data_IF_095330386101
#
_entry.id   IF_095330386101
#
_cell.length_a   1.000
_cell.length_b   1.000
_cell.length_c   1.000
_cell.angle_alpha   90.00
_cell.angle_beta   90.00
_cell.angle_gamma   90.00
#
_symmetry.space_group_name_H-M   'P 1'
#
loop_
_entity.id
_entity.type
_entity.pdbx_description
1 polymer ?
#
# COMPACT_ATOMS: atom_id res chain seq x y z
N UNK A 1 -8.49 16.02 -11.02
CA UNK A 1 -8.30 15.99 -9.40
C UNK A 1 -8.70 15.02 -8.76
N UNK A 2 -10.06 14.59 -9.20
CA UNK A 2 -11.03 13.34 -8.54
C UNK A 2 -10.39 12.35 -9.22
N UNK A 3 -9.87 11.92 -10.41
CA UNK A 3 -9.44 11.23 -10.84
C UNK A 3 -8.52 10.93 -10.21
N UNK A 4 -7.19 11.46 -10.06
CA UNK A 4 -5.95 10.90 -9.28
C UNK A 4 -6.16 10.60 -8.13
N UNK A 5 -7.28 11.11 -7.39
CA UNK A 5 -8.07 10.45 -5.89
C UNK A 5 -8.32 9.09 -5.82
N UNK A 6 -9.38 9.10 -7.17
CA UNK A 6 -9.99 7.51 -6.99
C UNK A 6 -8.64 7.05 -7.59
N UNK A 7 -8.15 6.81 -8.52
CA UNK A 7 -7.03 6.13 -9.14
C UNK A 7 -6.49 5.54 -7.54
N UNK A 8 -5.96 6.48 -7.25
CA UNK A 8 -4.85 6.30 -5.80
C UNK A 8 -6.09 5.38 -5.18
N UNK A 9 -6.92 5.83 -4.58
CA UNK A 9 -7.86 4.21 -3.78
C UNK A 9 -8.03 3.49 -4.36
N UNK A 10 -8.51 3.23 -5.81
CA UNK A 10 -8.87 2.05 -6.20
C UNK A 10 -7.40 1.39 -6.67
N UNK A 11 -6.73 1.51 -6.75
CA UNK A 11 -5.37 0.93 -6.12
C UNK A 11 -4.47 0.24 -4.65
N UNK A 12 -4.95 0.96 -3.67
CA UNK A 12 -5.09 0.65 -2.45
C UNK A 12 -6.30 -0.15 -2.05
N UNK A 13 -7.40 -0.16 -2.49
CA UNK A 13 -8.27 -1.22 -2.55
C UNK A 13 -8.03 -2.20 -2.79
N UNK A 14 -7.61 -2.11 -3.93
CA UNK A 14 -7.35 -3.72 -4.84
C UNK A 14 -6.79 -3.77 -4.18
N UNK A 15 -4.95 -3.29 -3.97
CA UNK A 15 -3.72 -4.38 -3.22
C UNK A 15 -4.35 -4.91 -1.90
N UNK A 16 -4.85 -4.27 -1.03
CA UNK A 16 -5.75 -4.53 0.25
C UNK A 16 -6.99 -6.06 -0.03
N UNK A 17 -7.54 -5.98 -0.50
CA UNK A 17 -8.53 -6.66 -1.44
C UNK A 17 -7.82 -8.38 -1.68
N UNK A 18 -6.88 -7.48 -2.78
CA UNK A 18 -5.97 -9.22 -3.28
C UNK A 18 -5.21 -9.92 -2.19
N UNK A 19 -4.45 -9.15 -0.69
CA UNK A 19 -3.88 -9.93 0.12
C UNK A 19 -5.17 -10.09 1.20
N UNK A 20 -6.42 -9.80 1.57
CA UNK A 20 -7.28 -10.42 1.95
C UNK A 20 -8.26 -11.85 1.68
N UNK A 21 -8.02 -11.65 0.09
CA UNK A 21 -8.36 -12.95 -0.55
C UNK A 21 -7.42 -14.47 -0.19
N UNK A 22 -6.45 -14.16 0.35
CA UNK A 22 -5.20 -15.35 0.19
C UNK A 22 -4.77 -14.70 1.54
N UNK A 23 -5.14 -14.53 2.64
CA UNK A 23 -4.46 -14.25 3.98
C UNK A 23 -3.28 -15.37 4.36
N UNK A 24 -3.21 -16.27 4.17
CA UNK A 24 -2.48 -17.21 4.37
C UNK A 24 -0.88 -17.03 3.67
N UNK A 25 -1.09 -16.93 2.03
CA UNK A 25 -0.61 -16.41 1.28
C UNK A 25 0.59 -15.22 1.74
N UNK A 26 -0.58 -13.96 2.02
CA UNK A 26 -0.13 -12.87 2.80
C UNK A 26 1.15 -13.07 4.12
N UNK A 27 0.59 -13.73 4.74
CA UNK A 27 1.03 -14.34 6.55
C UNK A 27 2.37 -14.72 5.68
N UNK A 28 3.15 -15.78 4.57
CA UNK A 28 4.23 -16.37 4.44
C UNK A 28 4.89 -15.14 4.05
N UNK A 29 4.35 -14.85 3.18
CA UNK A 29 5.03 -13.64 2.04
C UNK A 29 5.83 -12.25 3.60
N UNK A 30 4.74 -12.16 4.51
CA UNK A 30 5.11 -11.16 6.33
C UNK A 30 6.34 -12.01 6.60
N UNK A 31 6.21 -13.46 6.64
CA UNK A 31 7.55 -14.58 7.22
C UNK A 31 9.04 -14.56 6.50
N UNK A 32 8.80 -14.23 5.27
CA UNK A 32 9.96 -14.23 4.26
C UNK A 32 10.06 -13.01 3.98
N UNK A 33 9.84 -12.03 4.47
CA UNK A 33 10.23 -10.49 4.29
C UNK A 33 11.01 -10.41 5.87
N UNK A 34 10.03 -10.70 6.94
CA UNK A 34 11.25 -10.50 8.67
C UNK A 34 10.62 -11.86 8.73
N UNK A 35 11.56 -13.00 9.27
CA UNK A 35 12.19 -14.57 9.38
C UNK A 35 12.01 -14.83 11.19
N UNK A 36 11.92 -13.27 11.65
CA UNK A 36 12.52 -12.76 13.11
C UNK A 36 10.80 -13.05 13.81
N UNK A 37 9.97 -12.54 12.72
CA UNK A 37 8.74 -12.22 13.75
C UNK A 37 8.22 -13.73 13.93
N UNK A 38 7.32 -13.79 15.17
CA UNK A 38 6.61 -14.58 15.73
C UNK A 38 5.50 -14.93 14.77
N UNK A 39 4.80 -16.17 14.44
CA UNK A 39 3.78 -16.62 13.60
C UNK A 39 2.49 -16.01 14.07
N UNK A 40 2.30 -15.70 14.77
CA UNK A 40 0.95 -14.98 15.72
C UNK A 40 1.15 -13.40 15.15
N UNK A 41 2.40 -13.23 15.60
CA UNK A 41 2.54 -11.16 14.96
C UNK A 41 2.25 -11.13 13.76
N UNK A 42 2.31 -12.52 12.81
CA UNK A 42 2.44 -12.21 11.25
C UNK A 42 1.09 -12.18 10.74
N UNK A 43 0.49 -13.28 11.55
CA UNK A 43 -0.70 -13.53 11.05
C UNK A 43 -1.71 -11.97 11.43
N UNK A 44 -1.53 -11.32 13.06
CA UNK A 44 -2.68 -10.62 13.24
C UNK A 44 -1.84 -9.16 11.74
N UNK A 45 -1.02 -9.01 11.61
CA UNK A 45 -0.21 -8.12 10.53
C UNK A 45 -1.48 -8.43 9.22
N UNK A 46 -1.30 -10.03 9.08
CA UNK A 46 -1.39 -10.16 7.85
C UNK A 46 -3.19 -9.86 7.86
N UNK A 47 -3.82 -10.11 9.03
CA UNK A 47 -5.35 -9.54 8.84
C UNK A 47 -5.58 -8.06 8.93
N UNK A 48 -4.70 -7.51 9.44
CA UNK A 48 -5.31 -5.94 10.10
C UNK A 48 -4.96 -5.21 8.78
N UNK A 49 -3.59 -5.25 8.12
CA UNK A 49 -3.07 -4.21 7.51
C UNK A 49 -3.31 -4.45 6.05
N UNK A 50 -4.16 -4.97 5.96
CA UNK A 50 -5.07 -5.31 4.57
C UNK A 50 -6.40 -4.44 4.29
N UNK A 51 -6.88 -4.55 6.00
CA UNK A 51 -8.12 -3.14 6.11
C UNK A 51 -7.41 -1.72 6.09
N UNK A 52 -6.27 -1.60 6.30
CA UNK A 52 -5.72 -0.30 6.93
C UNK A 52 -5.65 0.40 5.02
N UNK A 53 -5.35 -0.71 4.56
CA UNK A 53 -4.91 -0.06 2.97
C UNK A 53 -6.52 0.50 2.23
N UNK A 54 -7.45 -0.79 2.35
CA UNK A 54 -9.05 -0.27 1.99
C UNK A 54 -9.91 0.41 2.57
N UNK A 55 -9.89 0.71 3.87
CA UNK A 55 -10.05 1.78 4.61
C UNK A 55 -9.71 2.89 4.81
N UNK A 56 -8.25 3.05 3.96
CA UNK A 56 -8.04 4.70 4.19
C UNK A 56 -8.00 5.13 2.56
N UNK A 57 -8.01 4.29 1.75
CA UNK A 57 -8.53 3.84 0.04
C UNK A 57 -9.90 4.39 0.02
N UNK A 58 -10.96 3.82 0.96
CA UNK A 58 -12.20 4.12 0.90
C UNK A 58 -12.66 5.47 1.26
N UNK A 59 -11.35 5.93 2.26
CA UNK A 59 -12.01 7.20 3.16
C UNK A 59 -10.91 8.30 1.85
N UNK A 60 -10.09 8.22 1.03
CA UNK A 60 -9.74 9.06 0.10
C UNK A 60 -10.96 9.38 -0.82
N UNK A 61 -11.15 8.19 -1.07
CA UNK A 61 -12.29 8.16 -2.49
C UNK A 61 -13.75 8.92 -2.43
N UNK A 62 -14.01 8.74 -0.86
CA UNK A 62 -14.82 9.14 -0.62
C UNK A 62 -14.65 11.08 -0.36
N UNK A 63 -13.53 11.16 -0.11
CA UNK A 63 -13.07 12.52 0.15
C UNK A 63 -13.71 12.64 1.94
N UNK A 64 -13.82 11.78 2.65
CA UNK A 64 -13.70 11.56 4.18
C UNK A 64 -12.23 11.88 4.73
N UNK A 65 -12.24 12.70 5.40
CA UNK A 65 -10.66 13.58 6.14
C UNK A 65 -9.74 13.01 5.13
N UNK A 66 -9.60 14.20 3.61
CA UNK A 66 -8.74 13.30 2.67
C UNK A 66 -7.24 13.80 2.77
N UNK A 67 -7.06 15.01 3.87
CA UNK A 67 -5.79 15.22 4.47
C UNK A 67 -5.26 14.16 5.07
N UNK A 68 -5.54 13.22 5.85
CA UNK A 68 -5.05 12.21 7.17
C UNK A 68 -4.74 11.22 6.29
N UNK A 69 -6.25 10.79 4.79
CA UNK A 69 -6.04 9.65 4.21
C UNK A 69 -5.02 9.44 3.16
N UNK A 70 -4.49 10.55 2.74
CA UNK A 70 -3.87 10.56 2.08
C UNK A 70 -2.45 10.79 1.91
N UNK A 71 -1.98 11.11 3.45
CA UNK A 71 -0.56 11.09 4.28
C UNK A 71 -1.04 9.46 4.73
N UNK A 72 -1.68 9.05 5.47
CA UNK A 72 -1.39 7.71 5.49
C UNK A 72 -1.04 6.76 4.40
N UNK A 73 -1.80 7.03 3.19
CA UNK A 73 -1.43 6.13 2.10
C UNK A 73 -0.03 6.54 1.10
N UNK A 74 0.56 7.97 1.47
CA UNK A 74 1.75 8.57 1.08
C UNK A 74 2.85 7.69 2.01
N UNK A 75 2.70 7.46 3.13
CA UNK A 75 3.55 6.96 4.27
C UNK A 75 3.48 5.11 3.75
N UNK A 76 2.17 4.73 3.27
CA UNK A 76 2.33 3.19 2.89
C UNK A 76 2.97 2.90 2.05
N UNK A 77 3.05 4.16 1.00
CA UNK A 77 4.04 3.68 -0.50
C UNK A 77 4.61 3.66 0.13
N UNK A 78 5.29 4.81 1.04
CA UNK A 78 7.35 4.88 1.09
C UNK A 78 7.54 3.40 1.67
N UNK A 79 6.64 2.45 2.60
CA UNK A 79 7.08 1.69 3.03
C UNK A 79 7.13 0.26 2.31
N UNK A 80 6.14 0.12 1.32
CA UNK A 80 6.29 -0.93 0.36
C UNK A 80 7.59 -1.08 -0.29
N UNK A 81 7.48 0.66 -0.89
CA UNK A 81 9.12 1.14 -1.69
C UNK A 81 10.48 0.69 -1.25
N UNK A 82 10.29 1.00 0.20
CA UNK A 82 11.17 0.24 0.93
C UNK A 82 11.40 -1.09 1.04
N UNK A 83 10.16 -1.78 1.07
CA UNK A 83 10.24 -2.92 1.40
C UNK A 83 11.13 -4.15 0.19
N UNK A 84 10.44 -3.26 -1.17
CA UNK A 84 10.84 -3.75 -2.29
C UNK A 84 12.28 -3.81 -2.46
N UNK A 85 12.65 -2.38 -2.44
CA UNK A 85 14.22 -1.93 -2.52
C UNK A 85 14.94 -3.35 -1.40
N UNK A 86 14.42 -3.26 -0.44
CA UNK A 86 15.56 -4.21 0.40
C UNK A 86 15.25 -5.65 -0.03
N UNK A 87 14.70 -5.58 -0.75
CA UNK A 87 14.53 -7.41 -0.93
C UNK A 87 14.59 -7.13 -2.64
N UNK A 88 15.22 -6.34 -3.23
CA UNK A 88 15.36 -6.73 -4.37
C UNK A 88 17.09 -7.34 -5.09
N UNK A 89 16.65 -7.70 -5.95
CA UNK A 89 16.77 -9.31 -6.67
C UNK A 89 16.92 -10.12 -5.91
N UNK A 90 16.19 -10.53 -4.46
CA UNK A 90 16.13 -11.78 -4.07
C UNK A 90 14.68 -12.07 -4.43
N UNK A 91 14.78 -13.50 -4.40
CA UNK A 91 13.31 -14.45 -4.88
C UNK A 91 12.59 -14.63 -3.68
N UNK A 92 11.19 -14.25 -3.90
CA UNK A 92 10.33 -14.42 -3.06
C UNK A 92 9.48 -15.65 -3.66
N UNK A 93 9.21 -16.56 -2.03
CA UNK A 93 8.31 -17.80 -2.87
C UNK A 93 6.72 -17.93 -3.22
N UNK A 94 6.29 -16.39 -2.78
CA UNK A 94 4.98 -16.13 -3.70
C UNK A 94 4.61 -14.30 -4.01
N UNK A 95 6.07 -13.90 -4.69
CA UNK A 95 6.03 -13.32 -5.36
C UNK A 95 6.10 -11.70 -4.24
N UNK A 96 6.24 -10.48 -4.86
CA UNK A 96 5.82 -9.20 -4.15
C UNK A 96 4.90 -9.25 -3.19
N UNK A 97 3.92 -9.47 -3.18
CA UNK A 97 2.39 -10.09 -2.58
C UNK A 97 1.83 -9.20 -2.72
N UNK A 98 1.75 -7.24 -2.87
CA UNK A 98 1.21 -6.36 -3.26
C UNK A 98 -0.32 -6.26 -4.00
N UNK A 99 0.11 -6.92 -5.13
CA UNK A 99 -1.14 -7.01 -6.13
C UNK A 99 -1.58 -8.29 -6.29
N UNK A 100 -1.50 -9.28 -5.48
CA UNK A 100 -1.80 -10.39 -5.58
C UNK A 100 -0.84 -11.86 -5.46
N UNK A 101 -0.60 -12.97 -5.53
CA UNK A 101 0.49 -13.40 -5.22
C UNK A 101 0.41 -15.03 -6.83
N UNK A 102 2.06 -15.01 -6.90
CA UNK A 102 2.36 -16.01 -7.59
C UNK A 102 3.37 -16.84 -7.44
N UNK A 103 3.80 -17.93 -8.51
CA UNK A 103 5.32 -18.79 -7.82
C UNK A 103 6.09 -17.89 -7.39
N UNK A 104 7.19 -18.64 -7.37
CA UNK A 104 8.44 -18.16 -7.25
C UNK A 104 8.90 -17.01 -7.37
N UNK A 105 9.50 -15.42 -7.71
CA UNK A 105 9.22 -14.44 -8.27
C UNK A 105 10.66 -13.56 -7.92
N UNK A 106 11.61 -13.07 -8.91
CA UNK A 106 12.90 -12.52 -8.36
C UNK A 106 12.21 -10.90 -8.45
N UNK A 107 12.44 -10.27 -7.84
CA UNK A 107 12.23 -8.93 -7.50
C UNK A 107 13.25 -8.03 -8.35
N UNK A 108 12.39 -7.42 -9.40
CA UNK A 108 13.50 -6.93 -10.47
C UNK A 108 12.89 -5.40 -10.10
N UNK A 109 13.79 -4.32 -11.56
CA UNK A 109 13.51 -3.04 -11.18
C UNK A 109 11.94 -2.90 -11.97
N UNK A 110 11.17 -3.71 -12.35
CA UNK A 110 9.46 -3.50 -12.57
C UNK A 110 9.01 -3.08 -11.02
N UNK A 111 9.12 -3.64 -10.16
CA UNK A 111 8.41 -3.76 -9.15
C UNK A 111 8.63 -2.44 -8.53
N UNK A 112 10.23 -1.92 -8.42
CA UNK A 112 11.00 -0.73 -8.06
C UNK A 112 10.22 0.42 -8.81
N UNK A 113 9.90 0.00 -10.05
CA UNK A 113 9.30 1.49 -10.95
C UNK A 113 7.97 1.31 -10.42
N UNK A 114 7.18 0.61 -10.19
CA UNK A 114 5.62 0.37 -9.78
C UNK A 114 5.78 1.41 -8.53
N UNK A 115 6.03 1.03 -7.50
CA UNK A 115 6.12 1.17 -5.88
C UNK A 115 6.13 2.66 -6.28
N UNK A 116 7.48 3.44 -7.18
CA UNK A 116 7.75 4.75 -7.12
C UNK A 116 7.06 5.34 -7.81
N UNK A 117 6.18 5.30 -8.60
CA UNK A 117 5.04 5.39 -9.32
C UNK A 117 4.00 5.87 -8.29
N UNK A 118 3.33 4.64 -7.92
CA UNK A 118 2.47 4.63 -6.65
C UNK A 118 2.68 5.69 -6.04
N UNK A 119 3.94 5.74 -5.24
CA UNK A 119 4.28 6.70 -4.38
C UNK A 119 4.25 8.11 -4.91
N UNK A 120 4.89 8.41 -6.08
CA UNK A 120 4.55 9.34 -6.91
C UNK A 120 3.13 10.14 -6.79
N UNK A 121 2.30 9.03 -7.07
CA UNK A 121 1.08 9.52 -7.53
C UNK A 121 0.25 9.64 -6.16
N UNK A 122 0.68 8.90 -4.74
CA UNK A 122 0.40 9.46 -3.74
C UNK A 122 0.67 10.71 -2.90
N UNK A 123 2.12 11.20 -3.72
CA UNK A 123 2.83 12.41 -3.16
C UNK A 123 1.99 13.72 -3.79
N UNK A 124 1.70 13.13 -4.67
CA UNK A 124 0.32 14.51 -5.78
C UNK A 124 -0.78 14.46 -5.04
N UNK A 125 -1.57 13.47 -4.79
CA UNK A 125 -2.09 13.38 -4.17
C UNK A 125 -2.41 14.38 -2.91
N UNK A 126 -1.47 13.62 -1.87
CA UNK A 126 -1.45 14.58 -0.28
C UNK A 126 -1.23 15.95 -0.42
N UNK A 127 0.08 16.05 -1.56
CA UNK A 127 0.51 17.94 -1.64
C UNK A 127 -1.07 18.97 -1.73
N UNK A 128 -1.39 18.11 -2.50
CA UNK A 128 -2.94 18.72 -2.72
C UNK A 128 -3.93 18.91 -1.77
N UNK A 129 -4.65 17.64 -1.06
CA UNK A 129 -5.71 17.56 -0.26
C UNK A 129 -4.80 18.36 0.50
N UNK A 130 -3.35 18.35 1.39
CA UNK A 130 -3.10 19.61 2.55
C UNK A 130 -3.46 21.00 1.93
N UNK A 131 -3.24 21.43 0.35
CA UNK A 131 -3.53 22.60 0.07
C UNK A 131 -4.91 22.74 -0.03
N UNK A 132 -5.83 21.93 -0.35
CA UNK A 132 -7.07 22.46 -0.65
C UNK A 132 -7.85 22.54 1.23
N UNK A 133 -6.83 21.54 1.97
CA UNK A 133 -7.52 21.89 3.28
C UNK A 133 -6.61 23.50 4.33
N UNK A 134 -6.03 24.04 3.51
CA UNK A 134 -5.32 25.42 3.79
C UNK A 134 -6.12 26.56 3.33
N UNK A 135 -7.19 26.33 2.64
CA UNK A 135 -8.12 27.37 2.47
C UNK A 135 -9.25 27.67 3.78
N UNK A 136 -9.28 28.36 3.93
CA UNK A 136 -10.09 28.90 5.28
C UNK A 136 -11.46 28.74 4.33
N UNK A 137 -12.33 27.96 5.63
CA UNK A 137 -14.02 28.20 5.37
C UNK A 137 -14.05 29.38 5.63
N UNK A 138 -14.42 30.17 4.60
CA UNK A 138 -14.89 31.64 4.88
C UNK A 138 -16.41 31.47 5.20
N UNK A 139 -16.23 31.95 6.67
CA UNK A 139 -17.85 32.23 7.14
C UNK A 139 -17.98 33.50 7.11
#
# INVERSE_FOLDING_TARGET
MIFLRLLLAGIYIYAGGSKLLNLYLFKVTILAYYPFLPGMAALLIAIVFPWLEILSGLALGVNWQGKYSSTFLLLLSLFFLIQTLLNYSNVLPYGCGCFGFSGPEKITVYYIMRDSLIMLLSSIVCFREWKANKLPAEI
#
